data_IF_318335658086
#
_entry.id   IF_318335658086
#
_cell.length_a   1.000
_cell.length_b   1.000
_cell.length_c   1.000
_cell.angle_alpha   90.00
_cell.angle_beta   90.00
_cell.angle_gamma   90.00
#
_symmetry.space_group_name_H-M   'P 1'
#
loop_
_entity.id
_entity.type
_entity.pdbx_description
1 polymer ?
#
# COMPACT_ATOMS: atom_id res chain seq x y z
N UNK A 1 18.13 -2.78 23.13
CA UNK A 1 16.63 -2.33 22.48
C UNK A 1 15.85 -3.30 22.32
N UNK A 2 16.10 -4.35 21.78
CA UNK A 2 14.71 -4.95 20.84
C UNK A 2 13.88 -5.68 22.10
N UNK A 3 14.74 -5.94 22.96
CA UNK A 3 13.81 -6.59 24.44
C UNK A 3 12.99 -5.63 25.12
N UNK A 4 13.01 -4.30 24.90
CA UNK A 4 12.03 -3.34 25.38
C UNK A 4 10.67 -3.07 24.11
N UNK A 5 10.78 -3.49 23.13
CA UNK A 5 9.50 -3.31 21.64
C UNK A 5 8.86 -4.66 22.19
N UNK A 6 9.82 -5.76 22.31
CA UNK A 6 8.71 -6.97 22.28
C UNK A 6 8.16 -7.26 23.58
N UNK A 7 8.88 -6.53 24.41
CA UNK A 7 7.41 -6.35 25.89
C UNK A 7 6.38 -5.27 25.90
N UNK A 8 6.35 -4.06 24.54
CA UNK A 8 5.56 -3.10 24.36
C UNK A 8 4.60 -4.03 23.56
N UNK A 9 4.97 -4.65 22.67
CA UNK A 9 4.06 -5.18 21.21
C UNK A 9 2.84 -6.70 22.15
N UNK A 10 4.22 -7.50 23.18
CA UNK A 10 3.26 -8.57 23.96
C UNK A 10 2.17 -7.74 24.91
N UNK A 11 2.40 -6.68 25.84
CA UNK A 11 1.53 -6.02 26.71
C UNK A 11 0.33 -5.30 25.94
N UNK A 12 0.36 -4.81 24.83
CA UNK A 12 -0.04 -3.43 24.73
C UNK A 12 -1.31 -3.80 23.05
N UNK A 13 -0.94 -5.36 22.51
CA UNK A 13 -2.03 -5.60 21.86
C UNK A 13 -2.95 -6.81 22.39
N UNK A 14 -2.26 -7.66 23.45
CA UNK A 14 -2.76 -8.39 24.15
C UNK A 14 -2.88 -9.91 23.45
N UNK A 15 -1.93 -9.72 22.65
CA UNK A 15 -1.82 -10.88 21.16
C UNK A 15 -1.37 -12.18 21.71
N UNK A 16 -2.12 -13.71 21.55
CA UNK A 16 -1.97 -14.61 22.22
C UNK A 16 -0.62 -15.01 21.69
N UNK A 17 0.46 -14.80 22.06
CA UNK A 17 1.71 -14.77 21.18
C UNK A 17 2.18 -16.11 20.88
N UNK A 18 1.78 -16.88 20.93
CA UNK A 18 2.19 -18.53 20.26
C UNK A 18 0.87 -18.89 19.15
N UNK A 19 0.18 -17.99 18.53
CA UNK A 19 -0.48 -18.04 17.11
C UNK A 19 -0.11 -16.87 16.22
N UNK A 20 -0.98 -17.62 15.17
CA UNK A 20 -0.70 -16.60 13.83
C UNK A 20 -2.19 -15.86 13.73
N UNK A 21 -2.26 -14.89 13.74
CA UNK A 21 -3.18 -13.77 14.20
C UNK A 21 -4.19 -12.69 12.71
N UNK A 22 -4.87 -12.62 12.80
CA UNK A 22 -5.95 -11.80 11.40
C UNK A 22 -6.03 -10.61 12.21
N UNK A 23 -5.97 -9.70 11.42
CA UNK A 23 -6.52 -8.32 12.26
C UNK A 23 -7.56 -7.87 10.59
N UNK A 24 -8.35 -6.98 11.16
CA UNK A 24 -8.80 -5.99 10.34
C UNK A 24 -8.94 -4.58 10.66
N UNK A 25 -8.24 -3.53 10.13
CA UNK A 25 -8.33 -2.35 9.94
C UNK A 25 -9.58 -1.70 9.99
N UNK A 26 -10.51 -0.72 11.24
CA UNK A 26 -11.65 -0.73 10.91
C UNK A 26 -11.17 1.07 10.19
N UNK A 27 -10.25 1.48 10.04
CA UNK A 27 -9.96 2.52 9.41
C UNK A 27 -10.33 2.47 8.17
N UNK A 28 -10.34 3.87 7.15
CA UNK A 28 -10.57 3.51 5.58
C UNK A 28 -9.13 4.59 5.31
N UNK A 29 -8.63 5.37 6.05
CA UNK A 29 -7.56 6.14 5.61
C UNK A 29 -6.44 5.34 4.89
N UNK A 30 -5.32 5.89 3.62
CA UNK A 30 -4.50 4.99 2.85
C UNK A 30 -3.30 5.44 3.70
N UNK A 31 -3.19 6.73 4.53
CA UNK A 31 -1.86 7.04 5.12
C UNK A 31 -2.37 5.97 6.29
N UNK A 32 -3.47 5.91 7.42
CA UNK A 32 -3.37 5.00 8.30
C UNK A 32 -2.96 3.82 7.84
N UNK A 33 -3.92 2.97 7.35
CA UNK A 33 -3.76 1.74 7.04
C UNK A 33 -2.19 1.30 6.37
N UNK A 34 -1.44 2.12 5.64
CA UNK A 34 -0.14 2.00 5.13
C UNK A 34 0.68 2.39 5.98
N UNK A 35 0.51 3.05 6.89
CA UNK A 35 1.51 3.40 8.19
C UNK A 35 1.65 1.89 9.10
N UNK A 36 0.44 1.12 9.21
CA UNK A 36 0.67 0.55 10.07
C UNK A 36 1.13 -1.33 9.44
N UNK A 37 1.29 -0.77 8.02
CA UNK A 37 1.78 -2.30 7.14
C UNK A 37 3.36 -1.98 6.94
N UNK A 38 3.38 -0.72 7.22
CA UNK A 38 5.25 -0.39 7.69
C UNK A 38 4.94 -1.01 8.99
N UNK A 39 4.80 -0.45 10.04
CA UNK A 39 5.12 -0.54 11.78
C UNK A 39 4.90 -1.65 11.97
N UNK A 40 4.01 -2.73 11.53
CA UNK A 40 4.02 -4.15 11.73
C UNK A 40 5.54 -4.59 11.07
N UNK A 41 5.69 -4.41 9.91
CA UNK A 41 7.51 -4.31 9.26
C UNK A 41 8.43 -4.18 10.21
N UNK A 42 8.50 -3.22 10.72
CA UNK A 42 9.80 -3.19 11.28
C UNK A 42 9.29 -3.47 13.32
N UNK A 43 8.11 -3.69 13.35
CA UNK A 43 8.51 -3.92 14.79
C UNK A 43 7.38 -5.34 15.11
N UNK A 44 7.20 -6.27 14.45
CA UNK A 44 6.65 -7.33 14.34
C UNK A 44 7.58 -8.34 15.14
N UNK A 45 7.15 -8.92 16.13
CA UNK A 45 7.84 -9.78 17.03
C UNK A 45 8.51 -10.90 16.54
N UNK A 46 10.26 -11.01 16.12
CA UNK A 46 10.84 -11.99 16.05
C UNK A 46 10.99 -13.19 16.76
N UNK A 47 10.35 -13.81 17.05
CA UNK A 47 10.36 -14.96 17.94
C UNK A 47 10.69 -16.36 17.35
N UNK A 48 11.46 -17.28 18.33
CA UNK A 48 11.34 -18.40 17.79
C UNK A 48 10.70 -19.55 17.03
N UNK A 49 9.82 -19.23 17.16
CA UNK A 49 8.27 -19.80 16.42
C UNK A 49 7.93 -18.79 15.77
N UNK A 50 8.18 -18.61 14.56
CA UNK A 50 8.04 -17.60 13.70
C UNK A 50 6.03 -17.64 13.07
N UNK A 51 5.36 -16.85 13.60
CA UNK A 51 3.86 -17.21 13.65
C UNK A 51 3.43 -16.23 12.41
N UNK A 52 3.37 -15.82 11.14
CA UNK A 52 2.53 -15.16 10.08
C UNK A 52 1.42 -14.34 10.96
N UNK A 53 1.09 -13.32 10.38
CA UNK A 53 0.61 -12.09 10.40
C UNK A 53 -0.82 -11.85 9.19
N UNK A 54 -2.00 -11.76 9.17
CA UNK A 54 -2.56 -10.99 8.13
C UNK A 54 -3.08 -10.02 8.64
N UNK A 55 -3.23 -9.05 7.73
CA UNK A 55 -3.71 -7.64 8.09
C UNK A 55 -4.80 -7.47 6.74
N UNK A 56 -5.90 -7.13 6.82
CA UNK A 56 -6.81 -6.63 6.06
C UNK A 56 -7.04 -5.24 6.34
N UNK A 57 -7.11 -4.75 5.02
CA UNK A 57 -7.62 -3.49 5.16
C UNK A 57 -8.37 -2.97 3.92
N UNK A 58 -9.06 -1.64 3.90
CA UNK A 58 -9.82 -1.01 2.33
C UNK A 58 -9.74 0.35 2.53
N UNK A 59 -9.47 1.13 1.70
CA UNK A 59 -8.95 2.38 1.40
C UNK A 59 -10.27 3.15 1.31
N UNK A 60 -10.38 4.35 1.32
CA UNK A 60 -11.26 5.59 0.86
C UNK A 60 -10.83 5.50 -0.49
N UNK A 61 -10.61 6.20 -1.40
CA UNK A 61 -10.35 6.46 -3.07
C UNK A 61 -9.10 7.15 -2.90
N UNK A 62 -7.81 6.39 -3.76
CA UNK A 62 -6.53 6.74 -3.29
C UNK A 62 -5.96 6.02 -4.30
N UNK A 63 -4.79 6.55 -5.01
CA UNK A 63 -3.41 5.85 -5.70
C UNK A 63 -2.52 5.46 -4.69
N UNK A 64 -1.87 4.59 -4.87
CA UNK A 64 -0.63 3.83 -4.02
C UNK A 64 0.34 4.11 -5.47
N UNK A 65 1.42 4.16 -5.40
CA UNK A 65 2.60 3.90 -6.13
C UNK A 65 3.62 2.92 -5.29
N UNK A 66 4.23 2.40 -6.05
CA UNK A 66 5.26 1.81 -5.39
C UNK A 66 6.43 2.31 -5.22
N UNK A 67 7.58 1.81 -4.44
CA UNK A 67 8.69 2.80 -3.93
C UNK A 67 9.42 3.56 -4.61
N UNK A 68 9.90 2.75 -5.71
CA UNK A 68 10.78 3.37 -7.21
C UNK A 68 10.33 4.06 -8.29
N UNK A 69 8.81 3.98 -8.20
CA UNK A 69 7.91 4.66 -9.58
C UNK A 69 8.08 6.07 -9.35
N UNK A 70 7.87 6.62 -10.85
CA UNK A 70 7.47 8.18 -11.30
C UNK A 70 6.42 8.48 -10.86
N UNK A 71 6.05 9.11 -10.24
CA UNK A 71 3.99 9.73 -9.94
C UNK A 71 3.75 10.31 -11.49
N UNK A 72 4.37 11.09 -11.95
CA UNK A 72 4.63 11.83 -13.19
C UNK A 72 4.47 10.67 -14.53
N UNK A 73 4.74 9.46 -14.56
CA UNK A 73 4.56 8.62 -15.68
C UNK A 73 3.38 8.04 -15.32
N UNK A 74 3.27 7.54 -13.69
CA UNK A 74 2.14 6.26 -13.42
C UNK A 74 0.93 6.70 -13.51
N UNK A 75 0.70 8.38 -12.54
CA UNK A 75 -0.77 8.47 -12.48
C UNK A 75 -1.04 10.21 -13.34
N UNK A 76 -2.07 10.71 -13.42
CA UNK A 76 -2.63 11.43 -13.78
C UNK A 76 -2.36 12.30 -12.72
N UNK A 77 -1.20 13.50 -12.87
CA UNK A 77 -1.30 14.54 -11.98
C UNK A 77 -1.63 15.63 -11.51
N UNK A 78 -3.24 15.67 -12.54
CA UNK A 78 -4.26 16.56 -12.92
C UNK A 78 -5.42 16.32 -11.37
N UNK A 79 -5.53 14.74 -11.29
CA UNK A 79 -6.42 14.14 -10.56
C UNK A 79 -6.12 13.78 -9.14
N UNK A 80 -4.55 13.58 -9.29
CA UNK A 80 -3.79 12.29 -8.04
C UNK A 80 -2.93 13.33 -7.70
N UNK A 81 -2.66 13.32 -6.51
CA UNK A 81 -1.83 13.90 -5.75
C UNK A 81 -2.06 14.02 -4.13
N UNK A 82 -1.12 15.75 -4.17
CA UNK A 82 -1.38 15.90 -2.44
C UNK A 82 -2.36 17.31 -2.08
N UNK A 83 -3.00 17.71 -3.43
CA UNK A 83 -3.97 18.58 -3.09
C UNK A 83 -5.36 18.60 -2.84
N UNK A 84 -5.99 19.33 -2.25
CA UNK A 84 -7.18 19.17 -1.92
C UNK A 84 -8.31 18.34 -2.31
N UNK A 85 -8.45 18.77 -3.58
CA UNK A 85 -9.41 18.51 -4.66
C UNK A 85 -9.13 17.40 -5.41
N UNK A 86 -7.86 16.74 -5.28
CA UNK A 86 -7.13 15.27 -5.80
C UNK A 86 -7.40 14.49 -4.86
N UNK A 87 -7.40 12.97 -6.01
CA UNK A 87 -7.15 11.78 -5.00
C UNK A 87 -6.14 11.53 -4.43
N UNK A 88 -6.04 11.35 -3.57
CA UNK A 88 -4.84 11.17 -2.64
C UNK A 88 -4.36 10.06 -3.01
N UNK A 89 -2.47 10.49 -3.20
CA UNK A 89 -1.33 9.86 -3.54
C UNK A 89 -0.61 9.38 -2.21
N UNK A 90 -0.51 8.06 -2.71
CA UNK A 90 0.41 7.63 -1.56
C UNK A 90 1.60 6.59 -2.23
N UNK A 91 3.10 7.15 -1.50
CA UNK A 91 4.04 6.24 -2.34
C UNK A 91 3.98 5.09 -0.79
N UNK A 92 4.01 3.76 -1.26
CA UNK A 92 4.47 2.58 -0.27
C UNK A 92 6.04 2.41 -0.17
N UNK A 93 6.47 1.53 1.38
CA UNK A 93 7.72 1.13 1.09
C UNK A 93 8.40 -0.20 0.07
N UNK A 94 7.37 -0.91 0.06
CA UNK A 94 7.76 -2.64 -1.14
C UNK A 94 7.65 -2.01 -2.61
N UNK A 95 8.56 -2.63 -2.81
CA UNK A 95 8.56 -2.51 -4.50
C UNK A 95 7.46 -3.17 -5.05
N UNK A 96 8.15 -3.01 -6.31
CA UNK A 96 7.06 -4.26 -7.57
C UNK A 96 8.35 -5.44 -7.87
N UNK A 97 8.15 -6.79 -7.74
CA UNK A 97 6.85 -7.49 -7.36
C UNK A 97 6.99 -8.97 -6.71
N UNK A 98 5.77 -9.62 -7.30
CA UNK A 98 5.55 -10.95 -6.79
C UNK A 98 4.58 -11.53 -7.55
N UNK A 99 3.84 -12.00 -9.08
CA UNK A 99 2.89 -12.24 -9.54
C UNK A 99 1.95 -13.66 -9.26
N UNK A 100 0.54 -13.83 -8.75
CA UNK A 100 0.08 -14.71 -9.81
C UNK A 100 -1.58 -14.65 -9.26
N UNK A 101 -1.96 -13.44 -10.23
CA UNK A 101 -3.80 -14.29 -10.62
C UNK A 101 -4.07 -12.67 -11.35
N UNK A 102 -4.04 -12.43 -13.08
CA UNK A 102 -4.03 -11.59 -13.80
C UNK A 102 -4.77 -10.56 -13.56
N UNK A 103 -6.24 -10.88 -13.10
CA UNK A 103 -7.27 -10.32 -13.75
C UNK A 103 -8.15 -9.34 -12.38
N UNK A 104 -7.68 -9.70 -11.02
CA UNK A 104 -8.42 -9.37 -9.93
C UNK A 104 -7.38 -8.71 -8.81
N UNK A 105 -6.21 -9.08 -9.06
CA UNK A 105 -5.18 -8.36 -8.11
C UNK A 105 -3.90 -7.89 -8.36
N UNK A 106 -3.42 -6.72 -8.05
CA UNK A 106 -2.07 -6.60 -7.94
C UNK A 106 -1.50 -7.23 -6.69
N UNK A 107 -0.30 -7.31 -6.88
CA UNK A 107 1.09 -7.44 -5.54
C UNK A 107 2.36 -7.08 -5.36
N UNK A 108 2.87 -7.28 -4.33
CA UNK A 108 4.06 -6.55 -3.92
C UNK A 108 4.74 -7.31 -2.78
N UNK A 109 5.78 -7.37 -2.37
CA UNK A 109 6.20 -7.95 -1.67
C UNK A 109 7.48 -6.75 -0.74
N UNK A 110 8.02 -7.01 0.37
CA UNK A 110 9.35 -6.30 0.97
C UNK A 110 10.10 -7.39 1.90
N UNK A 111 11.36 -8.05 1.31
CA UNK A 111 12.31 -8.93 1.91
C UNK A 111 12.76 -7.80 2.98
N UNK A 112 13.30 -8.27 4.14
CA UNK A 112 14.17 -8.23 4.97
C UNK A 112 15.13 -9.29 5.26
N UNK A 113 15.91 -8.61 6.12
CA UNK A 113 16.61 -9.58 6.85
C UNK A 113 16.01 -10.92 7.41
N UNK A 114 15.27 -10.48 8.51
CA UNK A 114 14.48 -11.17 9.23
C UNK A 114 13.05 -11.19 8.91
N UNK A 115 12.41 -10.17 8.27
CA UNK A 115 11.04 -10.12 8.24
C UNK A 115 10.85 -10.07 6.92
N UNK A 116 10.02 -10.36 6.21
CA UNK A 116 8.72 -10.23 5.08
C UNK A 116 7.60 -10.05 5.08
N UNK A 117 7.42 -9.44 4.12
CA UNK A 117 5.90 -8.97 3.37
C UNK A 117 5.27 -9.09 2.34
N UNK A 118 4.16 -9.84 2.46
CA UNK A 118 3.27 -9.77 1.04
C UNK A 118 2.27 -9.03 1.12
N UNK A 119 2.22 -8.12 0.41
CA UNK A 119 0.40 -7.28 0.29
C UNK A 119 -0.41 -7.51 -0.86
N UNK A 120 -1.08 -7.92 -1.65
CA UNK A 120 -2.02 -7.50 -2.81
C UNK A 120 -3.29 -7.04 -2.33
N UNK A 121 -3.34 -6.85 -3.52
CA UNK A 121 -5.22 -5.88 -3.64
C UNK A 121 -6.47 -7.09 -4.30
N UNK A 122 -6.87 -6.75 -3.80
CA UNK A 122 -8.54 -7.13 -4.31
C UNK A 122 -9.56 -6.50 -4.99
N UNK A 123 -9.75 -6.01 -6.23
CA UNK A 123 -10.76 -5.60 -6.73
C UNK A 123 -12.22 -6.39 -6.37
N UNK A 124 -13.07 -5.46 -5.52
CA UNK A 124 -14.35 -6.32 -5.45
C UNK A 124 -15.11 -5.28 -6.16
N UNK A 125 -15.42 -3.92 -5.66
CA UNK A 125 -16.19 -3.40 -6.71
C UNK A 125 -16.02 -1.76 -7.08
N UNK A 126 -14.96 -1.67 -7.34
CA UNK A 126 -14.02 -0.73 -7.71
C UNK A 126 -14.90 -0.09 -9.20
N UNK A 127 -14.92 0.87 -9.20
CA UNK A 127 -15.06 1.94 -10.56
C UNK A 127 -13.94 2.10 -11.39
N UNK A 128 -13.97 0.82 -12.08
CA UNK A 128 -12.48 0.85 -13.18
C UNK A 128 -12.28 1.79 -13.97
N UNK A 129 -13.37 2.31 -14.56
CA UNK A 129 -13.55 3.60 -15.30
C UNK A 129 -12.55 4.88 -14.76
N UNK A 130 -13.00 5.10 -13.53
CA UNK A 130 -12.12 6.38 -12.92
C UNK A 130 -11.05 6.06 -12.28
N UNK A 131 -10.65 4.98 -12.35
CA UNK A 131 -9.23 3.73 -12.16
C UNK A 131 -8.29 4.51 -13.34
N UNK A 132 -8.76 4.30 -14.36
CA UNK A 132 -8.26 3.89 -15.79
C UNK A 132 -8.00 5.18 -16.09
N UNK A 133 -8.83 6.40 -15.56
CA UNK A 133 -8.72 7.81 -15.85
C UNK A 133 -7.58 8.36 -14.83
N UNK A 134 -7.31 8.32 -13.60
CA UNK A 134 -6.31 8.07 -12.82
C UNK A 134 -4.87 7.35 -13.18
N UNK A 135 -4.81 6.30 -13.56
CA UNK A 135 -3.72 5.76 -14.31
C UNK A 135 -3.02 6.22 -15.56
N UNK A 136 -3.73 6.89 -15.86
CA UNK A 136 -3.30 7.85 -17.24
C UNK A 136 -2.69 8.86 -17.37
N UNK A 137 -1.40 8.68 -17.33
CA UNK A 137 -0.35 10.33 -17.62
C UNK A 137 -0.94 11.16 -18.13
N UNK A 138 -0.34 12.26 -18.16
CA UNK A 138 -0.71 13.76 -18.40
C UNK A 138 0.78 14.27 -19.30
N UNK A 139 2.01 13.47 -18.58
CA UNK A 139 2.83 14.52 -18.50
C UNK A 139 4.20 13.83 -20.04
N UNK A 140 3.77 14.77 -21.21
CA UNK A 140 4.35 14.55 -22.28
C UNK A 140 5.78 15.11 -21.73
N UNK A 141 6.80 14.44 -22.97
CA UNK A 141 8.54 14.39 -22.91
C UNK A 141 9.12 14.18 -22.03
N UNK A 142 8.50 13.32 -20.96
CA UNK A 142 9.14 12.72 -19.84
C UNK A 142 9.65 10.88 -20.08
N UNK A 143 11.58 11.23 -19.28
CA UNK A 143 12.04 10.11 -19.52
C UNK A 143 12.64 10.00 -18.29
N UNK A 144 12.12 8.70 -17.84
CA UNK A 144 12.37 7.98 -16.42
C UNK A 144 13.49 6.79 -16.18
N UNK A 145 14.32 6.57 -15.09
CA UNK A 145 14.96 5.27 -15.25
C UNK A 145 14.22 4.68 -13.82
N UNK A 146 12.63 5.04 -13.23
CA UNK A 146 11.95 4.87 -12.55
C UNK A 146 11.14 3.25 -12.92
N UNK A 147 10.78 2.23 -12.14
CA UNK A 147 9.83 1.03 -11.98
C UNK A 147 8.82 1.03 -13.26
N UNK A 148 8.66 1.12 -14.22
CA UNK A 148 7.06 1.29 -14.83
C UNK A 148 6.27 0.51 -14.30
N UNK A 149 4.89 0.28 -14.12
CA UNK A 149 3.97 -0.40 -14.29
C UNK A 149 3.78 -1.14 -14.95
N UNK A 150 3.19 -2.69 -14.99
CA UNK A 150 2.51 -3.49 -16.52
C UNK A 150 1.42 -3.77 -15.97
N UNK A 151 0.66 -3.05 -17.54
CA UNK A 151 -0.83 -3.31 -17.42
C UNK A 151 -1.50 -3.79 -17.66
N UNK A 152 -2.53 -4.18 -17.34
CA UNK A 152 -3.48 -5.87 -17.00
C UNK A 152 -5.06 -4.98 -17.05
N UNK A 153 -5.76 -5.99 -18.06
CA UNK A 153 -6.84 -5.88 -17.73
C UNK A 153 -7.23 -6.45 -16.24
N UNK A 154 -8.71 -5.93 -15.82
CA UNK A 154 -8.71 -6.11 -14.23
C UNK A 154 -10.38 -6.19 -14.35
N UNK A 155 -10.77 -7.32 -13.24
CA UNK A 155 -12.57 -7.53 -13.08
C UNK A 155 -12.22 -7.14 -11.59
N UNK A 156 -13.76 -6.67 -11.56
CA UNK A 156 -14.68 -6.55 -9.88
C UNK A 156 -14.24 -8.06 -9.29
N UNK A 157 -14.39 -8.75 -8.00
CA UNK A 157 -14.95 -10.06 -8.04
C UNK A 157 -16.74 -9.77 -7.58
N UNK A 158 -17.24 -9.02 -7.59
CA UNK A 158 -18.76 -8.57 -7.61
C UNK A 158 -19.08 -8.86 -9.33
N UNK A 159 -18.20 -8.92 -9.90
CA UNK A 159 -18.87 -9.09 -11.31
C UNK A 159 -18.56 -10.90 -11.91
N UNK A 160 -17.93 -11.51 -10.91
CA UNK A 160 -18.02 -12.95 -10.97
C UNK A 160 -19.34 -13.37 -10.06
N UNK A 161 -18.81 -12.90 -8.61
CA UNK A 161 -20.29 -13.58 -7.27
C UNK A 161 -20.38 -12.06 -6.82
N UNK A 162 -21.69 -11.54 -7.43
CA UNK A 162 -22.58 -10.60 -6.27
C UNK A 162 -22.94 -10.53 -5.01
N UNK A 163 -22.97 -12.03 -4.46
CA UNK A 163 -23.72 -12.23 -2.81
C UNK A 163 -22.02 -11.87 -1.98
N UNK A 164 -20.66 -11.77 -2.64
CA UNK A 164 -19.91 -11.96 -1.88
C UNK A 164 -19.68 -10.05 -0.80
N UNK A 165 -19.84 -10.37 0.26
CA UNK A 165 -19.65 -8.95 0.85
C UNK A 165 -18.06 -8.72 1.24
N UNK A 166 -18.42 -7.58 1.89
CA UNK A 166 -16.65 -7.57 2.35
C UNK A 166 -16.45 -7.98 3.84
N UNK A 167 -17.63 -7.72 4.18
CA UNK A 167 -16.89 -8.71 5.73
C UNK A 167 -17.00 -10.04 5.82
N UNK A 168 -17.64 -11.02 4.45
CA UNK A 168 -18.14 -12.33 4.24
C UNK A 168 -16.38 -12.32 3.78
N UNK A 169 -16.26 -12.04 2.94
CA UNK A 169 -14.45 -12.32 2.72
C UNK A 169 -13.47 -11.79 3.35
N UNK A 170 -13.84 -10.82 4.20
CA UNK A 170 -12.26 -10.60 5.42
C UNK A 170 -12.68 -11.79 6.06
N UNK A 171 -13.98 -11.88 6.95
CA UNK A 171 -14.32 -13.49 7.48
C UNK A 171 -13.31 -14.93 6.81
N UNK A 172 -14.00 -15.03 5.64
CA UNK A 172 -13.45 -15.84 5.08
C UNK A 172 -11.84 -16.28 4.62
N UNK A 173 -11.30 -15.06 4.44
CA UNK A 173 -9.71 -14.89 4.18
C UNK A 173 -9.04 -15.31 5.67
N UNK A 174 -9.69 -14.67 6.46
CA UNK A 174 -9.01 -14.74 7.68
C UNK A 174 -9.36 -16.20 8.31
N UNK A 175 -10.38 -17.06 8.44
CA UNK A 175 -10.95 -18.50 8.40
C UNK A 175 -9.71 -19.41 7.52
N UNK A 176 -9.57 -19.15 6.51
CA UNK A 176 -8.59 -19.83 5.66
C UNK A 176 -7.12 -20.05 6.02
N UNK A 177 -6.69 -18.76 6.39
CA UNK A 177 -5.44 -18.07 6.65
C UNK A 177 -5.21 -18.89 8.42
N UNK A 178 -6.16 -18.60 9.10
CA UNK A 178 -5.93 -19.80 10.67
C UNK A 178 -6.24 -20.44 10.28
N UNK A 179 -6.78 -21.44 9.47
CA UNK A 179 -6.29 -22.77 9.44
C UNK A 179 -5.58 -23.96 8.78
N UNK A 180 -4.73 -22.49 7.64
CA UNK A 180 -3.63 -22.45 7.18
C UNK A 180 -2.38 -22.79 7.96
N UNK A 181 -2.51 -22.06 9.03
CA UNK A 181 -1.27 -21.88 9.88
C UNK A 181 -1.28 -22.37 11.00
N UNK A 182 -2.62 -22.74 11.19
CA UNK A 182 -3.26 -23.46 13.03
C UNK A 182 -4.14 -24.67 13.04
N UNK A 183 -3.92 -25.47 12.36
CA UNK A 183 -5.40 -26.53 12.25
C UNK A 183 -5.75 -26.92 13.38
N UNK A 184 -5.14 -26.85 14.47
CA UNK A 184 -5.78 -27.55 15.88
C UNK A 184 -6.03 -26.64 16.64
N UNK A 185 -6.43 -25.30 15.90
CA UNK A 185 -7.39 -24.11 16.56
C UNK A 185 -8.68 -23.79 16.11
N UNK A 186 -9.65 -24.21 16.74
CA UNK A 186 -11.07 -23.83 16.67
C UNK A 186 -11.44 -22.37 16.60
N UNK A 187 -10.13 -21.52 17.21
CA UNK A 187 -10.66 -20.21 17.44
C UNK A 187 -10.46 -19.79 16.34
N UNK A 188 -11.41 -19.09 15.21
CA UNK A 188 -11.02 -17.83 14.17
C UNK A 188 -11.19 -16.57 14.56
N UNK A 189 -10.20 -16.03 14.98
CA UNK A 189 -10.41 -14.77 15.47
C UNK A 189 -9.73 -13.67 14.29
N UNK A 190 -11.01 -12.87 13.97
CA UNK A 190 -10.43 -11.72 13.23
C UNK A 190 -11.08 -11.00 14.01
N UNK A 191 -9.79 -10.11 14.45
CA UNK A 191 -9.94 -9.00 15.05
C UNK A 191 -9.54 -7.66 14.41
N UNK A 192 -10.93 -6.63 14.64
CA UNK A 192 -10.89 -5.28 14.56
C UNK A 192 -9.74 -4.30 15.27
N UNK A 193 -9.41 -3.85 14.58
CA UNK A 193 -8.16 -2.57 15.02
C UNK A 193 -8.17 -1.58 14.70
N UNK A 194 -8.02 -0.45 15.48
CA UNK A 194 -7.93 1.06 15.28
C UNK A 194 -6.31 1.35 14.97
N UNK A 195 -6.02 1.83 13.80
CA UNK A 195 -4.60 2.02 14.02
C UNK A 195 -4.32 3.55 14.21
N UNK A 196 -4.74 4.36 15.04
CA UNK A 196 -4.27 5.59 14.99
C UNK A 196 -3.85 5.24 16.39
N UNK A 197 -3.85 4.66 17.19
CA UNK A 197 -4.05 4.22 18.26
C UNK A 197 -2.32 4.43 19.39
N UNK A 198 -1.49 5.83 19.35
CA UNK A 198 0.12 5.82 19.80
C UNK A 198 0.42 4.60 20.42
N UNK A 199 -0.33 4.50 21.65
CA UNK A 199 -0.18 3.56 22.81
C UNK A 199 -0.08 2.43 22.15
N UNK A 200 -0.58 1.72 21.21
CA UNK A 200 -0.70 0.04 20.90
C UNK A 200 0.67 0.50 19.24
N UNK A 201 0.34 1.40 18.83
CA UNK A 201 1.59 1.61 17.68
C UNK A 201 2.67 2.58 18.01
N UNK A 202 3.67 2.66 19.22
CA UNK A 202 4.68 3.45 18.67
C UNK A 202 5.00 3.98 18.25
N UNK A 203 5.31 5.30 17.53
CA UNK A 203 5.39 6.12 16.50
C UNK A 203 4.97 5.90 15.02
N UNK A 204 4.01 5.30 14.69
CA UNK A 204 3.08 5.09 13.90
C UNK A 204 2.25 6.72 13.41
N UNK A 205 2.26 7.55 14.12
CA UNK A 205 2.17 9.21 13.67
C UNK A 205 3.45 9.71 12.82
N UNK A 206 4.74 9.65 13.30
CA UNK A 206 5.82 10.07 12.36
C UNK A 206 5.97 8.71 11.24
N UNK A 207 5.72 7.75 11.26
CA UNK A 207 5.56 6.91 9.57
C UNK A 207 4.14 7.43 9.00
N UNK A 208 3.40 7.87 9.41
CA UNK A 208 2.10 8.89 8.58
C UNK A 208 2.35 9.92 8.23
N UNK A 209 3.12 10.72 8.87
CA UNK A 209 3.99 12.33 8.44
C UNK A 209 4.74 11.90 7.14
N UNK A 210 5.69 11.14 7.36
CA UNK A 210 6.30 10.82 6.38
C UNK A 210 5.84 10.68 5.17
N UNK A 211 4.40 10.02 5.17
CA UNK A 211 3.97 9.01 4.21
C UNK A 211 2.99 10.15 3.45
N UNK A 212 2.86 11.27 4.05
CA UNK A 212 1.94 12.69 3.47
C UNK A 212 2.77 13.43 2.90
N UNK A 213 4.31 13.44 3.17
CA UNK A 213 5.31 14.62 2.81
C UNK A 213 5.44 14.35 1.20
N UNK A 214 5.82 15.34 0.91
CA UNK A 214 6.64 16.22 -0.58
C UNK A 214 7.32 14.88 -0.86
N UNK A 215 8.53 15.41 0.08
CA UNK A 215 9.90 14.09 -0.11
C UNK A 215 9.80 13.44 0.04
N UNK A 216 9.01 12.34 0.41
CA UNK A 216 8.42 10.95 0.41
C UNK A 216 7.32 11.14 -1.07
N UNK A 217 6.56 11.50 -1.08
CA UNK A 217 5.82 11.05 -1.96
C UNK A 217 6.35 11.81 -3.80
N UNK A 218 7.22 12.20 -3.55
CA UNK A 218 7.52 12.88 -4.99
C UNK A 218 9.29 13.09 -4.90
N UNK A 219 9.92 13.58 -3.60
CA UNK A 219 11.63 13.39 -3.65
C UNK A 219 11.78 12.09 -3.67
N UNK A 220 11.32 10.67 -3.29
CA UNK A 220 11.73 9.57 -3.74
C UNK A 220 12.16 9.49 -4.83
N UNK A 221 11.23 9.92 -5.41
CA UNK A 221 11.25 9.72 -7.28
C UNK A 221 12.72 9.25 -8.14
N UNK A 222 13.04 8.15 -8.85
CA UNK A 222 14.63 7.94 -9.79
C UNK A 222 14.35 8.87 -10.31
N UNK A 223 15.50 9.24 -10.99
CA UNK A 223 16.31 9.99 -11.88
C UNK A 223 15.38 10.01 -13.20
N UNK A 224 15.28 11.27 -13.36
CA UNK A 224 14.39 11.79 -14.75
C UNK A 224 14.47 12.82 -15.46
N UNK A 225 13.79 13.19 -16.80
CA UNK A 225 14.31 14.36 -17.35
C UNK A 225 12.75 14.88 -18.10
N UNK A 226 12.60 16.29 -17.65
CA UNK A 226 10.98 16.18 -18.60
C UNK A 226 11.56 17.26 -19.52
N UNK A 227 11.22 17.74 -20.71
CA UNK A 227 11.55 17.82 -22.25
C UNK A 227 10.12 18.73 -22.32
N UNK A 228 10.15 19.78 -22.46
CA UNK A 228 8.77 20.64 -22.86
C UNK A 228 9.04 21.66 -23.85
N UNK A 229 7.99 21.54 -24.74
CA UNK A 229 8.48 22.80 -25.81
C UNK A 229 6.77 23.43 -26.21
N UNK A 230 7.18 25.04 -26.02
CA UNK A 230 5.80 25.90 -26.32
C UNK A 230 6.15 27.00 -27.37
N UNK A 231 5.28 26.80 -28.26
CA UNK A 231 5.53 27.96 -29.49
C UNK A 231 4.52 29.04 -28.85
N UNK A 232 4.79 30.13 -28.75
CA UNK A 232 4.46 31.57 -28.27
C UNK A 232 4.23 32.52 -28.92
N UNK A 233 3.83 33.72 -29.40
CA UNK A 233 3.79 35.01 -30.61
C UNK A 233 5.57 35.20 -30.74
N UNK A 234 6.15 34.97 -29.44
CA UNK A 234 7.69 35.83 -29.86
C UNK A 234 8.70 34.43 -30.52
N UNK A 235 8.07 33.29 -30.35
CA UNK A 235 9.18 32.10 -30.83
C UNK A 235 8.58 31.19 -29.70
N UNK A 236 9.81 29.99 -30.45
CA UNK A 236 9.42 28.65 -29.40
C UNK A 236 10.44 28.81 -27.99
N UNK A 237 9.79 28.52 -27.16
CA UNK A 237 10.18 28.09 -25.84
C UNK A 237 10.37 26.80 -25.64
N UNK A 238 11.60 26.27 -25.38
CA UNK A 238 11.89 24.86 -25.08
C UNK A 238 12.46 25.13 -23.66
N UNK A 239 11.87 24.14 -22.33
CA UNK A 239 12.49 23.86 -21.14
C UNK A 239 12.45 22.13 -21.09
N UNK A 240 13.90 22.50 -20.38
CA UNK A 240 14.21 21.08 -19.66
C UNK A 240 14.34 21.24 -18.07
N UNK A 241 13.65 20.09 -17.36
CA UNK A 241 14.40 19.74 -16.26
C UNK A 241 14.31 18.72 -15.78
N UNK A 242 15.40 18.68 -14.66
CA UNK A 242 15.66 17.17 -14.46
C UNK A 242 16.38 16.95 -13.18
N UNK A 243 15.61 15.12 -12.23
CA UNK A 243 16.22 15.64 -11.15
C UNK A 243 17.26 14.37 -11.36
N UNK A 244 18.94 14.80 -10.71
CA UNK A 244 19.66 14.23 -10.30
C UNK A 244 20.10 13.97 -8.78
N UNK A 245 19.89 12.56 -8.12
CA UNK A 245 20.00 13.03 -6.51
C UNK A 245 21.82 12.36 -6.81
#
# INVERSE_FOLDING_TARGET
MATSYNKIISRNLHLPLAQAVAFRSVSHNPYVNISLDDWFYQNYPLRSQHYPLLYLYRNHPCIVIGRHQNPWTECNSKLVGIYPDQVPLVRRRSGGGAVYHPEISGSASRLGRLVAYHHFTLLFHSKLQQLAQMLTPHTNGLRSNATASVRSSVINLSQINNAITYDNLCSKIASTFTKTFHPKINNEELLDINPNTESNYPGIASLRNELKSWDWIYGKTPDFEIHQSSNLSMGKVVCMISKSL
#
